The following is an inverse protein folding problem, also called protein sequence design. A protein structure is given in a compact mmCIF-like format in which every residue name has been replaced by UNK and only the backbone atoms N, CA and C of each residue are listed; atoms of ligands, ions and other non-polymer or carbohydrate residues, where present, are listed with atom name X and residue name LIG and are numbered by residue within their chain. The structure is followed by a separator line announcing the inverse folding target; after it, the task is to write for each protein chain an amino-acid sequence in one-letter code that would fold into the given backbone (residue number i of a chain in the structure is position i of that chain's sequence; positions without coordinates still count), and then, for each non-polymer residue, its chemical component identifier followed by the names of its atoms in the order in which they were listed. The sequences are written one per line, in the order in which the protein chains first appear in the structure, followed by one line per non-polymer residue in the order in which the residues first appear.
data_IF_271497768035
#
_entry.id   IF_271497768035
#
_cell.length_a   1.000
_cell.length_b   1.000
_cell.length_c   1.000
_cell.angle_alpha   90.00
_cell.angle_beta   90.00
_cell.angle_gamma   90.00
#
_symmetry.space_group_name_H-M   'P 1'
#
loop_
_entity.id
_entity.type
_entity.pdbx_description
1 polymer ?
#
# COMPACT_ATOMS: atom_id res chain seq x y z
N UNK A 1 10.23 -8.67 -9.88
CA UNK A 1 11.16 -8.81 -11.11
C UNK A 1 12.75 -8.96 -10.63
N UNK A 2 13.40 -9.87 -11.26
CA UNK A 2 14.78 -10.57 -11.31
C UNK A 2 15.25 -10.12 -11.65
N UNK A 3 16.76 -8.83 -11.19
CA UNK A 3 17.44 -8.23 -12.46
C UNK A 3 18.18 -9.09 -13.22
N UNK A 4 18.75 -10.96 -12.78
CA UNK A 4 19.53 -11.42 -13.19
C UNK A 4 18.62 -13.06 -13.54
N UNK A 5 17.97 -12.90 -13.99
CA UNK A 5 16.36 -14.28 -14.12
C UNK A 5 17.21 -15.37 -14.21
N UNK A 6 18.45 -15.43 -14.25
CA UNK A 6 19.25 -17.41 -14.66
C UNK A 6 19.17 -17.65 -13.41
N UNK A 7 19.80 -16.39 -12.16
CA UNK A 7 19.74 -16.71 -10.67
C UNK A 7 18.65 -17.35 -10.10
N UNK A 8 17.30 -16.82 -10.22
CA UNK A 8 16.16 -17.45 -9.95
C UNK A 8 15.51 -18.42 -10.40
N UNK A 9 15.71 -18.90 -11.55
CA UNK A 9 15.61 -20.04 -12.05
C UNK A 9 16.75 -21.32 -11.86
N UNK A 10 17.39 -20.76 -11.45
CA UNK A 10 17.93 -22.21 -10.75
C UNK A 10 18.06 -22.04 -9.57
N UNK A 11 17.11 -21.30 -8.59
CA UNK A 11 16.57 -21.55 -7.17
C UNK A 11 15.18 -22.59 -7.08
N UNK A 12 14.68 -21.95 -8.46
CA UNK A 12 12.92 -22.57 -8.37
C UNK A 12 12.75 -23.26 -9.04
N UNK A 13 13.47 -24.34 -10.34
CA UNK A 13 13.26 -25.01 -10.87
C UNK A 13 12.60 -26.32 -10.01
N UNK A 14 12.27 -27.08 -10.03
CA UNK A 14 11.90 -27.89 -9.05
C UNK A 14 11.62 -29.21 -10.55
N UNK A 15 12.30 -30.52 -10.09
CA UNK A 15 12.94 -31.29 -10.62
C UNK A 15 12.20 -32.28 -10.25
N UNK A 16 10.82 -33.55 -11.23
CA UNK A 16 10.19 -34.17 -11.26
C UNK A 16 9.78 -34.74 -12.26
N UNK A 17 9.96 -36.00 -12.04
CA UNK A 17 9.87 -36.69 -13.63
C UNK A 17 8.39 -36.49 -14.89
N UNK A 18 7.42 -36.06 -13.94
CA UNK A 18 6.33 -35.65 -15.00
C UNK A 18 6.71 -34.63 -15.56
N UNK A 19 7.27 -33.54 -14.90
CA UNK A 19 7.76 -31.98 -15.55
C UNK A 19 8.74 -31.95 -16.73
N UNK A 20 9.46 -33.03 -16.95
CA UNK A 20 10.47 -33.21 -17.72
C UNK A 20 10.06 -33.25 -18.94
N UNK A 21 9.09 -33.45 -19.40
CA UNK A 21 8.26 -32.92 -20.36
C UNK A 21 8.45 -31.34 -21.02
N UNK A 22 8.63 -30.35 -19.66
CA UNK A 22 8.82 -28.95 -19.58
C UNK A 22 10.04 -28.66 -20.23
N UNK A 23 11.35 -29.67 -19.81
CA UNK A 23 12.39 -29.44 -19.64
C UNK A 23 13.07 -29.79 -21.05
N UNK A 24 12.47 -30.37 -21.92
CA UNK A 24 12.68 -30.84 -23.09
C UNK A 24 12.80 -30.11 -24.61
N UNK A 25 12.14 -28.68 -23.90
CA UNK A 25 12.78 -27.75 -25.08
C UNK A 25 13.52 -26.89 -24.95
N UNK A 26 13.99 -25.34 -25.64
CA UNK A 26 14.84 -24.83 -25.81
C UNK A 26 15.05 -24.11 -24.42
N UNK A 27 16.65 -24.27 -24.09
CA UNK A 27 17.08 -24.03 -22.41
C UNK A 27 16.59 -22.37 -23.14
N UNK A 28 16.49 -21.89 -23.51
CA UNK A 28 16.05 -20.16 -23.72
C UNK A 28 14.86 -20.08 -23.65
N UNK A 29 13.73 -20.87 -23.13
CA UNK A 29 12.20 -21.35 -23.10
C UNK A 29 12.14 -20.89 -21.52
N UNK A 30 10.74 -19.08 -21.72
CA UNK A 30 10.65 -18.65 -20.44
C UNK A 30 9.44 -19.50 -19.96
N UNK A 31 9.65 -20.58 -18.93
CA UNK A 31 8.75 -20.80 -17.90
C UNK A 31 8.45 -19.98 -16.45
N UNK A 32 7.25 -19.39 -16.86
CA UNK A 32 7.03 -18.96 -15.38
C UNK A 32 7.19 -19.95 -14.18
N UNK A 33 6.99 -20.88 -14.34
CA UNK A 33 7.11 -21.13 -13.02
C UNK A 33 8.47 -21.89 -12.34
N UNK A 34 9.67 -21.60 -12.89
CA UNK A 34 11.25 -21.48 -12.98
C UNK A 34 11.73 -20.22 -12.04
N UNK A 35 10.75 -19.67 -11.57
CA UNK A 35 10.56 -18.38 -11.24
C UNK A 35 9.75 -17.86 -10.52
N UNK A 36 9.34 -19.12 -9.65
CA UNK A 36 8.36 -18.88 -7.89
C UNK A 36 8.44 -20.29 -7.94
N UNK A 37 8.19 -20.32 -6.24
CA UNK A 37 7.90 -21.67 -5.52
C UNK A 37 6.69 -22.71 -6.17
N UNK A 38 5.88 -21.55 -6.97
CA UNK A 38 4.16 -22.31 -7.75
C UNK A 38 4.39 -22.92 -8.70
N UNK A 39 3.88 -23.86 -9.18
CA UNK A 39 4.01 -24.59 -10.34
C UNK A 39 2.49 -23.96 -10.99
N UNK A 40 1.55 -24.48 -10.60
CA UNK A 40 0.03 -23.79 -11.01
C UNK A 40 -0.22 -22.47 -10.56
N UNK A 41 -0.68 -21.32 -11.36
CA UNK A 41 -1.08 -20.12 -10.39
C UNK A 41 -2.12 -19.47 -11.59
N UNK A 42 -2.82 -18.85 -10.83
CA UNK A 42 -3.90 -17.49 -11.40
C UNK A 42 -2.61 -16.74 -12.49
N UNK A 43 -3.58 -16.53 -13.94
CA UNK A 43 -2.79 -15.71 -14.90
C UNK A 43 -2.96 -13.79 -14.49
N UNK A 44 -2.39 -14.01 -13.54
CA UNK A 44 -2.44 -12.46 -12.45
C UNK A 44 -1.63 -11.52 -13.42
N UNK A 45 -0.89 -11.52 -14.76
CA UNK A 45 -0.73 -10.64 -15.45
C UNK A 45 -1.87 -10.46 -16.42
N UNK A 46 -3.20 -11.14 -16.48
CA UNK A 46 -4.00 -10.27 -17.42
C UNK A 46 -5.30 -9.37 -16.82
N UNK A 47 -5.47 -9.23 -15.13
CA UNK A 47 -5.80 -8.05 -14.85
C UNK A 47 -4.25 -7.09 -15.08
N UNK A 48 -4.01 -7.06 -14.26
CA UNK A 48 -2.38 -6.14 -14.62
C UNK A 48 -2.43 -5.07 -15.88
N UNK A 49 -2.48 -6.27 -16.99
CA UNK A 49 -2.70 -6.00 -18.69
C UNK A 49 -3.33 -4.99 -19.68
N UNK A 50 -4.85 -5.65 -18.86
CA UNK A 50 -5.98 -5.22 -18.86
C UNK A 50 -6.32 -3.99 -18.54
N UNK A 51 -5.35 -3.39 -17.19
CA UNK A 51 -5.82 -2.23 -16.32
C UNK A 51 -5.09 -1.05 -17.41
N UNK A 52 -3.51 -1.41 -17.81
CA UNK A 52 -2.50 -0.83 -18.30
C UNK A 52 -3.46 -0.63 -19.67
N UNK A 53 -3.64 -1.37 -20.21
CA UNK A 53 -4.07 -1.26 -21.94
C UNK A 53 -5.54 -0.41 -21.63
N UNK A 54 -6.54 -0.31 -20.94
CA UNK A 54 -7.49 0.72 -20.38
C UNK A 54 -7.31 1.78 -20.03
N UNK A 55 -6.54 1.83 -18.94
CA UNK A 55 -6.37 3.39 -18.55
C UNK A 55 -5.10 4.02 -18.79
N UNK A 56 -4.13 3.61 -19.52
CA UNK A 56 -2.72 3.37 -19.83
C UNK A 56 -1.97 4.28 -18.76
N UNK A 57 -0.89 4.39 -18.62
CA UNK A 57 0.39 4.43 -17.66
C UNK A 57 0.44 5.74 -16.51
N UNK A 58 -0.30 6.88 -18.11
CA UNK A 58 -0.46 8.20 -17.01
C UNK A 58 -1.61 8.10 -16.40
N UNK A 59 -2.67 7.35 -15.93
CA UNK A 59 -3.86 7.58 -14.99
C UNK A 59 -2.94 7.29 -13.66
N UNK A 60 -2.13 6.22 -13.65
CA UNK A 60 -1.68 5.66 -13.05
C UNK A 60 -0.42 6.81 -12.09
N UNK A 61 0.20 7.57 -13.29
CA UNK A 61 1.36 8.30 -12.38
C UNK A 61 0.01 9.18 -12.02
N UNK A 62 -0.99 9.72 -12.39
CA UNK A 62 -1.78 10.82 -11.86
C UNK A 62 -2.47 10.51 -10.65
N UNK A 63 -2.78 8.71 -10.28
CA UNK A 63 -3.25 8.59 -9.04
C UNK A 63 -2.20 8.28 -7.93
N UNK A 64 -0.77 8.29 -8.56
CA UNK A 64 0.12 8.37 -7.61
C UNK A 64 0.58 9.77 -7.36
N UNK A 65 0.88 10.03 -8.07
CA UNK A 65 0.93 11.97 -7.62
C UNK A 65 0.23 12.39 -6.99
N UNK A 66 -1.62 12.02 -6.74
CA UNK A 66 -2.44 12.37 -6.16
C UNK A 66 -2.55 12.43 -5.18
N UNK A 67 -2.25 10.70 -4.29
CA UNK A 67 -1.99 10.49 -3.71
C UNK A 67 -0.91 10.34 -2.06
N UNK A 68 0.81 11.10 -3.09
CA UNK A 68 1.41 11.76 -2.60
C UNK A 68 1.50 13.55 -2.58
N UNK A 69 1.01 13.86 -3.39
CA UNK A 69 0.71 15.48 -3.20
C UNK A 69 -0.55 15.24 -1.39
N UNK A 70 -1.36 14.57 -1.28
CA UNK A 70 -2.58 14.45 -0.15
C UNK A 70 -1.73 14.49 0.83
N UNK A 71 -0.68 13.40 0.90
CA UNK A 71 0.27 13.03 2.11
C UNK A 71 1.03 14.39 2.15
N UNK A 72 1.26 15.29 1.58
CA UNK A 72 2.38 16.55 1.94
C UNK A 72 1.45 17.15 2.45
N UNK A 73 -0.04 17.85 1.80
CA UNK A 73 -1.10 18.81 2.24
C UNK A 73 -1.36 18.53 3.77
N UNK A 74 -1.41 17.12 3.81
CA UNK A 74 -2.25 17.03 4.87
C UNK A 74 -1.11 16.45 6.44
N UNK A 75 0.31 16.41 5.77
CA UNK A 75 1.30 16.62 6.78
C UNK A 75 1.62 18.45 7.28
N UNK A 76 1.21 18.99 6.25
CA UNK A 76 1.39 20.60 6.66
C UNK A 76 0.24 21.02 7.77
N UNK A 77 -0.96 20.44 7.16
CA UNK A 77 -2.21 20.18 8.39
C UNK A 77 -2.41 20.11 9.85
N UNK A 78 -1.25 18.80 9.90
CA UNK A 78 -1.07 18.24 11.21
C UNK A 78 -0.37 19.28 11.87
N UNK A 79 0.93 19.35 11.16
CA UNK A 79 1.84 20.26 11.99
C UNK A 79 1.26 21.91 12.16
N UNK A 80 0.15 22.23 11.30
CA UNK A 80 -0.37 23.66 11.81
C UNK A 80 -1.36 23.44 13.11
N UNK A 81 -2.11 22.33 13.28
CA UNK A 81 -3.12 21.56 14.38
C UNK A 81 -2.58 21.58 15.69
N UNK A 82 -2.55 22.20 16.58
CA UNK A 82 -1.87 22.50 18.03
C UNK A 82 -1.92 21.14 18.67
N UNK A 83 -3.02 20.09 18.79
CA UNK A 83 -3.13 19.28 19.51
C UNK A 83 -2.60 17.68 18.96
N UNK A 84 -2.25 18.47 17.39
CA UNK A 84 -1.58 17.04 16.82
C UNK A 84 0.03 17.37 16.68
N UNK A 85 0.68 16.04 16.49
CA UNK A 85 2.19 16.12 16.28
C UNK A 85 2.25 15.14 15.04
N UNK A 86 3.51 15.84 14.13
CA UNK A 86 3.83 14.79 13.30
C UNK A 86 5.19 13.83 13.44
N UNK A 87 4.86 12.98 13.52
CA UNK A 87 5.60 11.59 13.41
C UNK A 87 7.21 11.98 12.95
N UNK A 88 6.63 11.97 11.57
CA UNK A 88 8.02 11.73 10.20
C UNK A 88 7.51 12.65 8.90
N UNK A 89 8.24 13.27 8.39
CA UNK A 89 7.78 13.87 7.11
C UNK A 89 7.42 12.90 5.91
N UNK A 90 6.12 12.89 5.49
CA UNK A 90 6.06 11.90 4.54
C UNK A 90 6.79 11.82 3.34
N UNK A 91 7.41 10.36 2.73
CA UNK A 91 7.97 9.97 1.73
C UNK A 91 7.65 9.66 0.37
N UNK A 92 6.17 8.91 0.85
CA UNK A 92 4.98 8.12 0.16
C UNK A 92 3.73 8.62 0.62
N UNK A 93 2.72 7.81 0.52
CA UNK A 93 1.25 8.47 0.64
C UNK A 93 0.65 8.12 1.49
N UNK A 94 1.65 7.77 2.93
CA UNK A 94 1.27 7.66 4.40
C UNK A 94 1.60 8.50 5.17
N UNK A 95 1.46 8.95 6.27
CA UNK A 95 0.92 10.19 7.38
C UNK A 95 0.90 8.92 8.67
N UNK A 96 1.67 9.39 9.43
CA UNK A 96 1.84 9.18 11.02
C UNK A 96 1.77 10.55 11.74
N UNK A 97 1.10 10.11 12.66
CA UNK A 97 1.28 11.27 13.49
C UNK A 97 0.30 10.83 14.75
N UNK A 98 0.51 11.51 15.69
CA UNK A 98 0.36 11.63 17.07
C UNK A 98 -1.32 12.63 17.43
N UNK A 99 -1.65 12.21 18.40
CA UNK A 99 -2.92 12.91 18.82
C UNK A 99 -2.22 13.11 20.23
N UNK A 100 -1.60 14.61 20.78
CA UNK A 100 -1.04 15.14 21.89
C UNK A 100 -1.83 14.56 23.28
N UNK A 101 -1.74 13.94 23.78
CA UNK A 101 -2.89 13.31 25.14
C UNK A 101 -3.34 12.67 25.39
N UNK A 102 -3.41 11.40 23.85
CA UNK A 102 -4.36 10.52 24.08
C UNK A 102 -3.40 9.13 24.49
N UNK A 103 -4.42 8.08 25.02
CA UNK A 103 -4.06 6.87 25.13
C UNK A 103 -3.82 6.00 24.04
N UNK A 104 -3.97 4.73 23.98
CA UNK A 104 -4.23 3.58 23.21
C UNK A 104 -5.63 3.31 23.61
N UNK A 105 -6.31 3.37 24.12
CA UNK A 105 -8.36 3.20 24.05
C UNK A 105 -8.71 4.56 24.08
N UNK A 106 -8.46 5.54 23.99
CA UNK A 106 -8.53 6.60 23.18
C UNK A 106 -8.84 6.91 21.90
N UNK A 107 -7.45 6.41 20.94
CA UNK A 107 -7.76 6.17 19.51
C UNK A 107 -8.42 4.91 19.32
N UNK A 108 -8.58 3.71 20.46
CA UNK A 108 -9.65 2.76 20.14
C UNK A 108 -11.12 3.01 19.50
N UNK A 109 -11.12 3.92 21.02
CA UNK A 109 -12.51 4.61 21.00
C UNK A 109 -12.93 5.25 19.49
N UNK A 110 -11.96 6.21 19.37
CA UNK A 110 -12.23 7.17 18.11
C UNK A 110 -12.24 6.36 16.87
N UNK A 111 -11.72 5.24 16.46
CA UNK A 111 -11.19 4.59 15.14
C UNK A 111 -13.04 3.57 15.04
N UNK A 112 -13.28 3.21 16.34
CA UNK A 112 -14.81 2.46 16.47
C UNK A 112 -15.92 3.58 16.29
N UNK A 113 -15.78 4.85 16.88
CA UNK A 113 -16.56 5.73 16.54
C UNK A 113 -16.78 6.30 15.09
N UNK A 114 -15.70 6.32 14.18
CA UNK A 114 -15.52 6.72 12.56
C UNK A 114 -16.10 5.50 12.33
N UNK A 115 -16.18 4.55 12.34
CA UNK A 115 -16.27 3.20 11.57
C UNK A 115 -18.02 3.25 11.51
N UNK A 116 -18.58 3.37 12.92
CA UNK A 116 -19.18 3.28 13.32
C UNK A 116 -20.76 4.28 12.60
N UNK A 117 -20.02 5.56 12.46
CA UNK A 117 -20.37 6.69 12.14
C UNK A 117 -20.43 6.83 10.49
N UNK A 118 -19.82 5.87 9.73
CA UNK A 118 -19.54 5.71 9.12
C UNK A 118 -18.52 6.84 8.04
N UNK A 119 -17.60 7.82 9.07
CA UNK A 119 -17.23 8.88 8.65
C UNK A 119 -15.90 8.43 7.97
N UNK A 120 -15.52 7.28 8.15
CA UNK A 120 -14.06 6.71 8.11
C UNK A 120 -13.65 5.50 8.59
N UNK A 121 -12.83 5.01 7.78
CA UNK A 121 -12.19 3.19 8.53
C UNK A 121 -10.37 3.76 8.64
N UNK A 122 -10.30 4.07 9.97
CA UNK A 122 -8.59 4.73 10.46
C UNK A 122 -8.49 4.01 11.85
N UNK A 123 -7.79 2.49 11.38
CA UNK A 123 -7.23 2.06 12.59
C UNK A 123 -5.69 2.42 13.30
N UNK A 124 -5.72 2.84 14.57
CA UNK A 124 -4.60 2.84 15.53
C UNK A 124 -3.03 1.90 14.47
N UNK A 125 -1.91 2.23 14.73
CA UNK A 125 -0.62 1.76 14.77
C UNK A 125 0.23 1.83 15.87
N UNK A 126 1.41 1.06 15.99
CA UNK A 126 2.18 0.94 17.22
C UNK A 126 3.89 2.19 16.37
N UNK A 127 4.45 2.90 17.14
CA UNK A 127 5.63 3.68 16.43
C UNK A 127 6.16 3.61 17.83
N UNK A 128 7.37 3.19 17.63
CA UNK A 128 8.39 3.22 19.33
C UNK A 128 7.91 2.99 20.11
N UNK A 129 6.63 1.86 20.21
CA UNK A 129 6.26 1.28 21.98
C UNK A 129 4.98 1.84 22.01
N UNK A 130 4.56 3.18 21.42
CA UNK A 130 3.27 4.47 21.31
C UNK A 130 2.42 3.67 20.44
N UNK A 131 1.17 4.19 20.84
CA UNK A 131 -0.21 4.20 20.18
C UNK A 131 -0.51 5.37 19.13
N UNK A 132 -0.44 5.12 17.82
CA UNK A 132 -0.56 7.13 17.04
C UNK A 132 -1.86 6.46 15.79
N UNK A 133 -1.65 7.48 15.43
CA UNK A 133 -2.71 7.35 14.02
C UNK A 133 -1.89 7.27 12.72
N UNK A 134 -2.20 6.63 11.74
CA UNK A 134 -1.81 6.21 10.73
C UNK A 134 -2.78 6.92 9.70
N UNK A 135 -2.70 7.61 8.08
CA UNK A 135 -3.24 8.00 7.27
C UNK A 135 -2.59 7.07 5.67
N UNK A 136 -3.02 6.47 5.12
CA UNK A 136 -2.98 5.43 4.08
C UNK A 136 -3.23 5.86 2.81
N UNK A 137 -3.41 7.21 1.79
CA UNK A 137 -3.39 7.57 0.54
C UNK A 137 -3.52 6.33 -0.45
N UNK A 138 -4.38 6.29 -0.85
CA UNK A 138 -4.44 5.06 -2.25
C UNK A 138 -5.53 5.60 -2.71
N UNK A 139 -6.59 5.71 -2.88
CA UNK A 139 -7.96 6.10 -3.72
C UNK A 139 -7.82 7.40 -4.20
N UNK A 140 -7.32 7.50 -5.62
CA UNK A 140 -6.92 9.26 -6.01
C UNK A 140 -8.28 10.25 -6.08
N UNK A 141 -9.54 10.07 -5.80
CA UNK A 141 -10.24 10.90 -5.33
C UNK A 141 -10.74 10.97 -3.91
N UNK A 142 -9.93 10.86 -3.11
CA UNK A 142 -9.49 11.74 -1.44
C UNK A 142 -8.87 12.43 -1.50
N UNK A 143 -10.06 13.13 -0.94
CA UNK A 143 -10.08 14.94 -1.15
C UNK A 143 -9.66 15.21 0.40
N UNK A 144 -8.82 16.65 0.18
CA UNK A 144 -8.18 17.24 1.42
C UNK A 144 -9.81 17.98 2.57
N UNK A 145 -10.65 18.02 1.90
CA UNK A 145 -12.18 18.04 2.88
C UNK A 145 -12.24 16.96 3.54
N UNK A 146 -11.88 15.20 3.11
CA UNK A 146 -11.92 14.57 3.59
C UNK A 146 -11.22 13.95 4.89
N UNK A 147 -10.19 14.67 4.90
CA UNK A 147 -8.89 14.11 5.74
C UNK A 147 -9.18 15.28 6.91
N UNK A 148 -9.74 16.95 6.34
CA UNK A 148 -9.93 17.98 7.56
C UNK A 148 -11.52 16.78 8.49
N UNK A 149 -12.06 16.51 7.83
CA UNK A 149 -13.53 15.99 8.46
C UNK A 149 -13.17 14.99 9.27
N UNK A 150 -11.73 13.86 9.31
CA UNK A 150 -11.58 12.75 10.21
C UNK A 150 -10.15 13.48 10.81
N UNK A 151 -9.98 14.79 11.01
CA UNK A 151 -8.60 15.19 11.68
C UNK A 151 -9.85 16.01 12.83
N UNK A 152 -10.86 16.24 12.07
CA UNK A 152 -11.62 17.51 13.33
C UNK A 152 -12.01 17.02 14.39
N UNK A 153 -12.43 15.63 14.22
CA UNK A 153 -13.10 14.42 15.16
C UNK A 153 -11.64 14.22 16.05
N UNK A 154 -10.83 14.33 15.65
CA UNK A 154 -9.54 14.21 17.28
C UNK A 154 -9.31 15.34 18.01
N UNK A 155 -10.49 16.96 17.97
CA UNK A 155 -10.13 17.92 18.80
C UNK A 155 -10.64 17.75 19.68
#
# INVERSE_FOLDING_TARGET
IYRDPHLAKAVHTQDASYLDVLHTGDKYEWNPTDYAYHLTRRARGLPLWFSLAVHGVQAYTDAVETALTLARETAEVIRATPHLELIRDPELSAVVFRRTGWTAEDYTAWSDRLLAGQVGFVTPTGWEGETVARFAFLHPHTTMDMVHEILDTMA
#
